data_IF_416947911318
#
_entry.id   IF_416947911318
#
_cell.length_a   1.000
_cell.length_b   1.000
_cell.length_c   1.000
_cell.angle_alpha   90.00
_cell.angle_beta   90.00
_cell.angle_gamma   90.00
#
_symmetry.space_group_name_H-M   'P 1'
#
loop_
_entity.id
_entity.type
_entity.pdbx_description
1 polymer ?
#
# COMPACT_ATOMS: atom_id res chain seq x y z
N UNK A 1 -36.19 13.87 -39.72
CA UNK A 1 -35.50 14.48 -38.32
C UNK A 1 -34.40 13.74 -37.27
N UNK A 2 -33.71 13.10 -37.98
CA UNK A 2 -32.95 12.18 -37.32
C UNK A 2 -32.20 12.79 -36.44
N UNK A 3 -32.24 12.90 -35.02
CA UNK A 3 -31.30 13.36 -33.57
C UNK A 3 -30.00 12.21 -33.90
N UNK A 4 -28.98 12.07 -34.10
CA UNK A 4 -28.05 11.05 -33.67
C UNK A 4 -27.66 12.15 -32.81
N UNK A 5 -27.71 11.22 -31.43
CA UNK A 5 -27.38 12.06 -30.31
C UNK A 5 -25.87 11.01 -30.42
N UNK A 6 -24.30 11.05 -30.25
CA UNK A 6 -23.67 10.47 -30.20
C UNK A 6 -22.66 10.94 -28.71
N UNK A 7 -22.95 9.79 -28.17
CA UNK A 7 -22.19 10.20 -26.68
C UNK A 7 -20.87 10.29 -27.10
N UNK A 8 -20.02 11.27 -26.64
CA UNK A 8 -18.80 11.73 -26.58
C UNK A 8 -17.63 10.18 -26.60
N UNK A 9 -17.30 10.55 -27.70
CA UNK A 9 -15.78 9.49 -27.50
C UNK A 9 -14.85 8.97 -26.19
N UNK A 10 -15.34 8.02 -25.71
CA UNK A 10 -14.69 7.87 -24.67
C UNK A 10 -12.91 7.98 -24.21
N UNK A 11 -12.34 8.84 -24.19
CA UNK A 11 -11.10 8.69 -24.20
C UNK A 11 -10.30 7.19 -23.09
N UNK A 12 -9.54 6.71 -23.95
CA UNK A 12 -9.34 5.21 -23.28
C UNK A 12 -7.57 5.61 -23.18
N UNK A 13 -7.38 5.57 -21.83
CA UNK A 13 -5.65 5.52 -21.58
C UNK A 13 -5.29 4.09 -21.58
N UNK A 14 -4.04 3.83 -22.26
CA UNK A 14 -3.35 2.47 -22.42
C UNK A 14 -2.05 2.83 -21.33
N UNK A 15 -2.61 1.69 -20.28
CA UNK A 15 -1.26 1.63 -19.26
C UNK A 15 -0.43 0.74 -19.99
N UNK A 16 1.22 1.55 -20.12
CA UNK A 16 2.06 0.82 -20.34
C UNK A 16 2.24 -1.16 -19.91
N UNK A 17 2.55 -2.19 -20.34
CA UNK A 17 2.67 -3.24 -19.69
C UNK A 17 3.58 -3.84 -18.69
N UNK A 18 4.82 -2.66 -19.01
CA UNK A 18 5.66 -2.87 -17.65
C UNK A 18 5.29 -2.39 -16.00
N UNK A 19 4.18 -1.51 -16.29
CA UNK A 19 3.22 -0.77 -15.00
C UNK A 19 2.38 -1.91 -14.58
N UNK A 20 1.50 -2.91 -15.42
CA UNK A 20 0.70 -3.70 -14.86
C UNK A 20 1.26 -4.55 -13.47
N UNK A 21 0.42 -4.66 -12.13
CA UNK A 21 0.78 -5.51 -11.42
C UNK A 21 1.37 -6.86 -11.71
N UNK A 22 2.33 -7.16 -11.07
CA UNK A 22 2.79 -8.81 -10.91
C UNK A 22 2.33 -9.56 -10.03
N UNK A 23 1.35 -10.64 -10.72
CA UNK A 23 0.85 -11.61 -9.90
C UNK A 23 1.95 -12.25 -8.55
N UNK A 24 1.34 -12.48 -7.40
CA UNK A 24 2.56 -12.66 -6.18
C UNK A 24 1.49 -13.71 -5.33
N UNK A 25 2.05 -14.68 -4.89
CA UNK A 25 1.30 -15.66 -4.47
C UNK A 25 1.73 -15.10 -2.81
N UNK A 26 2.72 -14.78 -2.26
CA UNK A 26 3.14 -14.68 -0.79
C UNK A 26 2.79 -13.36 -0.50
N UNK A 27 1.17 -13.00 -0.41
CA UNK A 27 0.58 -11.47 -0.26
C UNK A 27 0.21 -12.26 1.36
N UNK A 28 0.03 -10.84 2.38
CA UNK A 28 -0.30 -11.37 3.35
C UNK A 28 -0.79 -9.66 3.85
N UNK A 29 -1.72 -9.42 4.42
CA UNK A 29 -2.23 -8.45 4.98
C UNK A 29 -1.58 -8.24 6.77
N UNK A 30 -1.27 -6.85 6.78
CA UNK A 30 -1.05 -5.76 7.65
C UNK A 30 -1.96 -4.74 8.40
N UNK A 31 -1.73 -4.70 9.49
CA UNK A 31 -2.52 -3.03 9.73
C UNK A 31 -4.14 -3.38 10.15
N UNK A 32 -4.64 -2.63 10.15
CA UNK A 32 -6.08 -2.82 10.86
C UNK A 32 -7.03 -3.88 9.37
N UNK A 33 -8.12 -4.10 9.63
CA UNK A 33 -8.84 -4.54 8.75
C UNK A 33 -9.98 -3.66 7.88
N UNK A 34 -9.81 -2.58 8.41
CA UNK A 34 -10.46 -1.24 7.61
C UNK A 34 -9.56 -0.33 7.03
N UNK A 35 -8.98 0.37 7.55
CA UNK A 35 -8.46 1.92 7.11
C UNK A 35 -7.21 1.71 7.58
N UNK A 36 -6.02 2.03 6.73
CA UNK A 36 -4.65 1.91 7.34
C UNK A 36 -4.22 0.55 7.73
N UNK A 37 -4.68 -0.08 6.37
CA UNK A 37 -4.30 -1.79 6.14
C UNK A 37 -3.53 -1.98 4.90
N UNK A 38 -2.04 -2.58 4.80
CA UNK A 38 -1.39 -2.48 3.67
C UNK A 38 -1.46 -4.04 3.15
N UNK A 39 -1.12 -4.20 2.37
CA UNK A 39 -0.89 -5.91 1.58
C UNK A 39 0.40 -5.50 0.94
N UNK A 40 1.20 -6.64 1.90
CA UNK A 40 3.00 -6.54 1.57
C UNK A 40 3.22 -8.27 1.20
N UNK A 41 4.44 -8.59 0.61
CA UNK A 41 4.80 -10.00 0.29
C UNK A 41 5.86 -10.12 1.40
N UNK A 42 5.06 -11.73 1.66
CA UNK A 42 5.74 -12.30 3.31
C UNK A 42 7.42 -12.13 2.98
N UNK A 43 8.05 -12.09 2.21
CA UNK A 43 9.24 -11.82 1.33
C UNK A 43 9.92 -10.91 1.70
N UNK A 44 8.90 -9.76 2.10
CA UNK A 44 9.69 -8.26 2.45
C UNK A 44 9.77 -8.47 4.11
N UNK A 45 9.12 -8.68 4.37
CA UNK A 45 8.66 -9.12 5.91
C UNK A 45 10.01 -10.02 6.88
N UNK A 46 10.48 -11.14 6.13
CA UNK A 46 12.02 -11.94 6.04
C UNK A 46 12.75 -10.82 6.34
N UNK A 47 13.04 -10.12 5.05
CA UNK A 47 14.64 -9.69 4.66
C UNK A 47 14.86 -7.88 4.79
N UNK A 48 13.28 -7.57 5.58
CA UNK A 48 13.64 -6.11 5.92
C UNK A 48 14.20 -6.24 7.31
N UNK A 49 15.74 -4.95 7.30
CA UNK A 49 16.28 -4.98 8.38
C UNK A 49 15.76 -4.05 9.83
N UNK A 50 15.00 -2.97 8.75
CA UNK A 50 14.04 -2.07 9.80
C UNK A 50 13.39 -1.58 8.98
N UNK A 51 12.48 -0.87 9.79
CA UNK A 51 11.04 0.01 9.46
C UNK A 51 11.02 0.92 9.91
N UNK A 52 10.72 2.28 8.41
CA UNK A 52 10.51 3.75 8.88
C UNK A 52 9.31 4.04 8.35
N UNK A 53 8.68 4.59 9.81
CA UNK A 53 7.38 5.46 9.36
C UNK A 53 7.38 6.40 9.51
N UNK A 54 7.20 7.49 8.71
CA UNK A 54 6.68 7.99 8.51
C UNK A 54 5.30 9.17 8.66
N UNK A 55 5.55 10.32 9.43
CA UNK A 55 3.98 10.41 9.93
C UNK A 55 2.99 9.69 11.12
N UNK A 56 2.95 10.31 12.12
CA UNK A 56 2.73 9.35 13.41
C UNK A 56 1.35 9.71 13.78
N UNK A 57 0.19 9.08 12.79
CA UNK A 57 -0.91 9.36 13.87
C UNK A 57 -1.61 8.16 14.70
N UNK A 58 -2.86 8.09 14.93
CA UNK A 58 -3.45 7.21 15.72
C UNK A 58 -3.18 5.73 15.51
N UNK A 59 -3.39 5.24 14.46
CA UNK A 59 -3.66 3.93 14.16
C UNK A 59 -1.76 3.65 13.43
N UNK A 60 -1.27 3.10 14.47
CA UNK A 60 0.10 2.59 14.15
C UNK A 60 0.33 0.94 13.89
N UNK A 61 -1.09 0.78 13.43
CA UNK A 61 -0.99 -0.76 13.89
C UNK A 61 -0.34 -1.91 12.51
N UNK A 62 -0.44 -1.09 11.42
CA UNK A 62 1.04 -1.86 10.60
C UNK A 62 2.25 -1.94 11.06
N UNK A 63 2.95 -0.98 11.92
CA UNK A 63 4.35 -0.97 12.70
C UNK A 63 3.99 -1.86 13.57
N UNK A 64 3.04 -2.10 14.40
CA UNK A 64 2.66 -2.87 15.31
C UNK A 64 2.75 -4.95 15.05
N UNK A 65 1.94 -4.89 13.70
CA UNK A 65 1.89 -6.37 12.88
C UNK A 65 3.28 -6.67 12.31
N UNK A 66 3.87 -5.35 11.92
CA UNK A 66 5.35 -6.09 11.41
C UNK A 66 6.18 -6.19 12.42
N UNK A 67 6.03 -5.46 13.46
CA UNK A 67 6.98 -5.90 14.64
C UNK A 67 7.14 -7.06 15.03
N UNK A 68 5.78 -7.67 15.44
CA UNK A 68 5.70 -8.74 16.16
C UNK A 68 6.10 -9.94 14.56
N UNK A 69 6.16 -9.99 13.73
CA UNK A 69 6.37 -11.05 12.72
C UNK A 69 8.20 -10.81 12.70
N UNK A 70 8.55 -9.70 12.40
CA UNK A 70 9.42 -9.58 12.45
C UNK A 70 10.67 -9.17 13.00
N UNK A 71 10.63 -8.97 14.51
CA UNK A 71 10.97 -7.76 15.27
C UNK A 71 12.28 -7.27 15.12
N UNK A 72 12.01 -6.24 13.80
CA UNK A 72 12.83 -5.77 13.71
C UNK A 72 12.65 -4.22 14.37
N UNK A 73 14.14 -3.32 14.08
CA UNK A 73 13.97 -1.93 14.55
C UNK A 73 12.59 -1.42 13.84
N UNK A 74 11.21 -0.27 14.55
CA UNK A 74 10.71 0.34 13.51
C UNK A 74 11.12 1.65 14.27
N UNK A 75 11.51 2.40 13.25
CA UNK A 75 11.54 4.27 13.46
C UNK A 75 10.55 4.78 13.14
N UNK A 76 9.37 5.60 14.06
CA UNK A 76 8.77 6.49 13.63
C UNK A 76 8.93 7.88 13.90
N UNK A 77 9.00 8.86 12.42
CA UNK A 77 9.54 10.28 12.96
C UNK A 77 7.92 10.93 12.27
N UNK A 78 7.66 12.14 12.98
CA UNK A 78 6.60 13.10 13.02
C UNK A 78 7.20 14.35 13.01
N UNK A 79 6.66 15.58 12.38
CA UNK A 79 6.75 16.86 12.12
C UNK A 79 6.56 17.54 13.44
N UNK A 80 5.69 17.30 13.89
CA UNK A 80 5.14 17.36 15.78
C UNK A 80 5.77 16.67 17.09
N UNK A 81 6.92 15.93 16.32
CA UNK A 81 7.35 15.26 17.75
C UNK A 81 9.02 15.48 17.45
N UNK A 82 9.34 16.02 18.55
CA UNK A 82 10.96 17.06 18.45
C UNK A 82 11.51 16.29 19.46
#
# INVERSE_FOLDING_TARGET
>A
MNGSNREPDRLVAHLPDCLKPRHRDDLVRLGSKHDGGYVVTESIIRHTDFVVGLGVGTNWKFEEDFYRLKKCPVHCYDHTIS
#
